data_IF_674110804232
#
_entry.id   IF_674110804232
#
_cell.length_a   1.000
_cell.length_b   1.000
_cell.length_c   1.000
_cell.angle_alpha   90.00
_cell.angle_beta   90.00
_cell.angle_gamma   90.00
#
_symmetry.space_group_name_H-M   'P 1'
#
loop_
_entity.id
_entity.type
_entity.pdbx_description
1 polymer ?
#
# COMPACT_ATOMS: atom_id res chain seq x y z
N UNK A 1 54.81 -29.39 22.06
CA UNK A 1 54.04 -30.68 22.78
C UNK A 1 52.44 -30.62 22.39
N UNK A 2 52.93 -31.50 21.07
CA UNK A 2 51.67 -32.73 20.99
C UNK A 2 50.11 -32.10 20.78
N UNK A 3 49.64 -31.87 19.43
CA UNK A 3 49.97 -33.38 18.19
C UNK A 3 48.38 -33.98 18.28
N UNK A 4 47.75 -33.98 16.83
CA UNK A 4 46.36 -34.83 16.27
C UNK A 4 45.42 -34.08 15.67
N UNK A 5 45.82 -34.30 14.24
CA UNK A 5 45.67 -35.14 13.45
C UNK A 5 45.33 -35.97 13.40
N UNK A 6 43.88 -36.78 12.28
CA UNK A 6 43.67 -37.90 11.83
C UNK A 6 43.07 -37.37 10.44
N UNK A 7 43.61 -38.04 9.79
CA UNK A 7 43.15 -38.09 8.29
C UNK A 7 43.31 -39.53 7.81
N UNK A 8 42.23 -40.33 6.96
CA UNK A 8 41.69 -41.18 6.74
C UNK A 8 41.51 -41.07 5.14
N UNK A 9 41.98 -41.24 4.21
CA UNK A 9 41.65 -41.81 2.81
C UNK A 9 41.72 -43.02 2.79
N UNK A 10 41.01 -43.50 1.09
CA UNK A 10 41.27 -44.45 0.84
C UNK A 10 40.26 -45.91 0.77
N UNK A 11 39.37 -46.31 0.11
CA UNK A 11 39.49 -47.61 -1.10
C UNK A 11 38.40 -47.23 -1.80
N UNK A 12 38.78 -47.42 -2.95
CA UNK A 12 38.39 -48.13 -4.30
C UNK A 12 38.67 -49.58 -4.77
N UNK A 13 37.10 -50.10 -5.03
CA UNK A 13 37.36 -51.27 -5.89
C UNK A 13 36.28 -51.08 -6.32
N UNK A 14 36.10 -51.99 -7.93
CA UNK A 14 35.19 -51.72 -9.16
C UNK A 14 34.67 -53.04 -9.22
N UNK A 15 32.83 -53.18 -9.42
CA UNK A 15 31.82 -53.67 -10.14
C UNK A 15 31.39 -53.43 -11.60
N UNK A 16 31.71 -54.62 -12.43
CA UNK A 16 30.99 -54.76 -13.63
C UNK A 16 29.82 -55.50 -13.67
N UNK A 17 28.75 -54.69 -14.50
CA UNK A 17 27.95 -55.57 -15.18
C UNK A 17 27.55 -55.23 -16.23
N UNK A 18 27.83 -55.55 -17.85
CA UNK A 18 27.26 -56.37 -18.95
C UNK A 18 25.76 -55.71 -19.12
N UNK A 19 25.29 -55.25 -20.57
CA UNK A 19 24.41 -55.99 -21.87
C UNK A 19 24.19 -57.47 -22.11
N UNK A 20 23.40 -57.67 -22.60
CA UNK A 20 22.97 -57.55 -23.84
C UNK A 20 21.28 -57.42 -24.29
N UNK A 21 20.67 -58.04 -25.26
CA UNK A 21 20.84 -57.36 -26.53
C UNK A 21 19.36 -56.97 -27.09
N UNK A 22 19.43 -55.97 -28.40
CA UNK A 22 18.26 -56.12 -28.96
C UNK A 22 17.34 -56.70 -29.40
N UNK A 23 16.10 -56.85 -29.66
CA UNK A 23 15.18 -57.58 -30.73
C UNK A 23 14.41 -56.55 -31.33
N UNK A 24 14.44 -56.81 -32.51
CA UNK A 24 13.71 -56.64 -34.18
C UNK A 24 12.10 -56.05 -34.17
N UNK A 25 11.40 -55.18 -33.86
CA UNK A 25 10.41 -55.66 -35.09
C UNK A 25 10.62 -54.65 -36.01
N UNK A 26 10.46 -55.00 -36.95
CA UNK A 26 9.79 -54.21 -38.05
C UNK A 26 8.27 -54.33 -38.59
N UNK A 27 7.80 -52.75 -38.57
CA UNK A 27 6.57 -52.62 -39.36
C UNK A 27 6.18 -51.71 -39.99
N UNK A 28 5.99 -51.56 -41.16
CA UNK A 28 5.79 -50.76 -42.17
C UNK A 28 4.17 -50.05 -41.79
N UNK A 29 4.90 -49.32 -41.99
CA UNK A 29 3.08 -47.90 -42.27
C UNK A 29 4.00 -46.40 -42.84
N UNK A 30 3.03 -46.33 -44.32
CA UNK A 30 3.26 -45.80 -45.05
C UNK A 30 3.09 -43.87 -44.39
N UNK A 31 3.98 -43.29 -44.92
CA UNK A 31 3.87 -41.87 -44.67
C UNK A 31 3.53 -41.57 -45.82
N UNK A 32 2.25 -40.30 -45.31
CA UNK A 32 1.41 -39.27 -46.08
C UNK A 32 2.04 -37.89 -45.60
N UNK A 33 2.30 -36.96 -46.41
CA UNK A 33 2.63 -35.63 -45.94
C UNK A 33 1.78 -34.70 -44.98
N UNK A 34 1.54 -34.20 -44.21
CA UNK A 34 0.93 -32.67 -43.57
C UNK A 34 0.85 -31.68 -44.22
N UNK A 35 -0.10 -31.25 -44.12
CA UNK A 35 -0.83 -29.97 -45.03
C UNK A 35 -0.34 -28.55 -44.53
N UNK A 36 -0.17 -27.66 -45.25
CA UNK A 36 0.88 -26.34 -45.67
C UNK A 36 -0.36 -25.36 -44.00
N UNK A 37 1.09 -24.83 -43.15
CA UNK A 37 1.02 -24.20 -42.22
C UNK A 37 0.20 -22.71 -42.41
N UNK A 38 -0.70 -22.63 -42.97
CA UNK A 38 -1.32 -20.97 -42.75
C UNK A 38 -0.93 -20.11 -41.71
N UNK A 39 0.21 -19.21 -42.16
CA UNK A 39 0.30 -18.10 -40.88
C UNK A 39 -0.82 -17.26 -40.56
N UNK A 40 -1.69 -17.40 -39.41
CA UNK A 40 -2.19 -16.55 -38.88
C UNK A 40 -1.52 -15.59 -37.80
N UNK A 41 -1.58 -14.27 -38.45
CA UNK A 41 -1.09 -12.82 -36.89
C UNK A 41 -2.24 -13.42 -36.02
N UNK A 42 -1.52 -13.65 -34.58
CA UNK A 42 -2.08 -13.82 -33.58
C UNK A 42 -1.93 -12.40 -32.89
N UNK A 43 -3.66 -11.68 -33.12
CA UNK A 43 -3.50 -10.60 -31.83
C UNK A 43 -3.95 -11.58 -30.98
N UNK A 44 -3.32 -11.23 -29.81
CA UNK A 44 -3.35 -11.16 -28.41
C UNK A 44 -4.31 -10.85 -27.94
N UNK A 45 -5.65 -11.86 -27.49
CA UNK A 45 -7.03 -11.18 -27.28
C UNK A 45 -6.37 -11.87 -25.69
N UNK A 46 -6.68 -11.36 -24.88
CA UNK A 46 -6.78 -11.23 -23.60
C UNK A 46 -7.75 -12.05 -23.31
N UNK A 47 -7.43 -13.00 -22.49
CA UNK A 47 -8.80 -14.21 -22.41
C UNK A 47 -9.36 -13.70 -20.96
N UNK A 48 -10.81 -13.35 -20.99
CA UNK A 48 -11.24 -13.15 -19.65
C UNK A 48 -11.01 -14.23 -18.39
N UNK A 49 -10.67 -13.57 -17.43
CA UNK A 49 -10.53 -14.24 -16.44
C UNK A 49 -11.75 -15.07 -15.84
N UNK A 50 -11.68 -16.19 -16.11
CA UNK A 50 -12.90 -17.35 -15.32
C UNK A 50 -13.07 -16.81 -14.04
N UNK A 51 -14.63 -15.77 -14.01
CA UNK A 51 -14.79 -15.84 -12.29
C UNK A 51 -14.86 -17.39 -12.02
N UNK A 52 -14.09 -17.56 -10.92
CA UNK A 52 -15.11 -18.77 -10.36
C UNK A 52 -16.27 -18.31 -9.37
N UNK A 53 -17.25 -19.62 -9.57
CA UNK A 53 -18.59 -19.57 -9.04
C UNK A 53 -18.67 -19.33 -7.29
N UNK A 54 -18.09 -18.59 -7.40
CA UNK A 54 -17.75 -18.54 -5.50
C UNK A 54 -18.51 -17.75 -5.06
N UNK A 55 -19.72 -17.55 -3.70
CA UNK A 55 -20.17 -16.79 -3.07
C UNK A 55 -19.60 -15.41 -2.11
N UNK A 56 -18.27 -15.64 -1.72
CA UNK A 56 -17.54 -15.00 -0.75
C UNK A 56 -16.98 -14.31 -1.73
N UNK A 57 -16.98 -13.12 -1.67
CA UNK A 57 -15.65 -11.72 -1.58
C UNK A 57 -14.64 -12.04 -0.83
N UNK A 58 -13.35 -11.95 -1.84
CA UNK A 58 -12.36 -11.76 -1.36
C UNK A 58 -11.31 -10.32 -1.31
N UNK A 59 -10.96 -9.97 -0.07
CA UNK A 59 -9.56 -8.56 -0.31
C UNK A 59 -8.44 -9.50 -0.02
N UNK A 60 -7.55 -9.36 -0.96
CA UNK A 60 -6.20 -8.82 -0.45
C UNK A 60 -5.46 -8.27 0.68
N UNK A 61 -4.22 -8.80 1.20
CA UNK A 61 -3.82 -7.99 2.41
C UNK A 61 -2.82 -8.24 2.33
N UNK A 62 -1.57 -7.82 2.49
CA UNK A 62 -0.08 -8.40 2.70
C UNK A 62 -0.08 -8.74 4.10
N UNK A 63 0.77 -10.15 3.55
CA UNK A 63 1.02 -11.19 4.79
C UNK A 63 2.09 -11.13 5.41
N UNK A 64 2.98 -9.95 5.64
CA UNK A 64 3.82 -9.85 6.16
C UNK A 64 4.28 -8.32 5.98
N UNK A 65 5.78 -8.11 7.19
CA UNK A 65 6.40 -6.85 7.00
C UNK A 65 5.56 -5.14 7.27
N UNK A 66 6.05 -4.16 7.33
CA UNK A 66 5.21 -2.94 7.85
C UNK A 66 4.48 -2.94 7.07
N UNK A 67 4.37 -3.29 5.92
CA UNK A 67 2.83 -2.54 5.44
C UNK A 67 1.61 -3.56 5.88
N UNK A 68 2.10 -4.65 6.02
CA UNK A 68 0.97 -5.67 6.44
C UNK A 68 0.79 -5.44 8.18
N UNK A 69 1.61 -5.06 9.16
CA UNK A 69 1.13 -4.51 10.18
C UNK A 69 0.35 -2.98 10.59
N UNK A 70 0.66 -2.09 9.51
CA UNK A 70 0.22 -1.01 9.34
C UNK A 70 -1.70 -1.11 8.16
N UNK A 71 -1.51 -1.90 7.40
CA UNK A 71 -2.88 -2.32 7.31
C UNK A 71 -3.85 -3.29 8.10
N UNK A 72 -3.69 -4.44 8.93
CA UNK A 72 -4.16 -4.93 10.08
C UNK A 72 -4.09 -3.27 11.12
N UNK A 73 -3.42 -2.75 11.42
CA UNK A 73 -3.58 -1.99 12.07
C UNK A 73 -4.67 -0.44 11.84
N UNK A 74 -5.15 -0.25 10.29
CA UNK A 74 -5.90 0.41 9.72
C UNK A 74 -7.15 -0.10 9.62
N UNK A 75 -7.31 -1.27 9.54
CA UNK A 75 -8.46 -2.43 9.94
C UNK A 75 -8.98 -2.54 11.24
N UNK A 76 -8.10 -2.28 12.12
CA UNK A 76 -8.61 -2.52 13.59
C UNK A 76 -8.47 -1.23 14.48
N UNK A 77 -8.74 -0.38 13.73
CA UNK A 77 -9.05 1.25 13.65
C UNK A 77 -9.78 1.68 13.44
N UNK A 78 -10.38 0.87 12.03
CA UNK A 78 -12.01 0.76 11.88
C UNK A 78 -13.07 0.24 12.66
N UNK A 79 -12.41 -0.44 13.39
CA UNK A 79 -13.26 -1.48 14.18
C UNK A 79 -13.78 -3.25 13.26
N UNK A 80 -12.73 -3.03 11.74
CA UNK A 80 -12.67 -4.17 11.36
C UNK A 80 -11.66 -5.07 11.86
N UNK A 81 -12.05 -5.67 12.33
CA UNK A 81 -11.24 -6.61 13.06
C UNK A 81 -10.92 -7.86 12.39
N UNK A 82 -9.62 -8.18 11.43
CA UNK A 82 -9.62 -9.42 10.96
C UNK A 82 -9.09 -10.95 11.73
N UNK A 83 -9.75 -11.26 12.13
CA UNK A 83 -9.67 -12.21 12.64
C UNK A 83 -9.42 -13.83 11.92
N UNK A 84 -8.30 -14.18 12.57
CA UNK A 84 -7.87 -15.77 11.78
C UNK A 84 -8.05 -16.83 12.80
N UNK A 85 -8.79 -17.74 12.58
CA UNK A 85 -9.09 -18.76 13.13
C UNK A 85 -7.72 -19.40 13.62
N UNK A 86 -6.36 -19.86 12.86
CA UNK A 86 -5.72 -20.31 13.05
C UNK A 86 -4.22 -19.15 12.61
N UNK A 87 -3.30 -18.65 12.95
CA UNK A 87 -2.42 -18.06 12.65
C UNK A 87 -1.59 -18.32 11.78
N UNK A 88 -1.20 -19.57 11.31
CA UNK A 88 -0.95 -20.85 10.46
C UNK A 88 -1.52 -20.41 8.95
N UNK A 89 -2.99 -20.08 8.95
CA UNK A 89 -3.34 -19.94 7.81
C UNK A 89 -3.43 -18.67 7.52
N UNK A 90 -3.38 -18.59 5.89
CA UNK A 90 -3.43 -17.33 5.41
C UNK A 90 -4.81 -16.60 4.69
N UNK A 91 -6.34 -17.63 5.64
CA UNK A 91 -7.44 -16.92 5.46
C UNK A 91 -7.79 -16.76 6.51
N UNK A 92 -8.52 -15.58 6.54
CA UNK A 92 -9.29 -15.05 7.74
C UNK A 92 -10.21 -14.40 7.33
N UNK A 93 -11.21 -13.35 8.32
CA UNK A 93 -12.33 -13.11 7.91
C UNK A 93 -12.72 -11.70 8.97
N UNK A 94 -13.89 -10.93 8.26
CA UNK A 94 -13.67 -9.54 9.28
C UNK A 94 -15.37 -9.59 9.44
N UNK A 95 -15.89 -10.26 10.59
CA UNK A 95 -17.28 -10.28 11.20
C UNK A 95 -17.97 -9.10 10.92
N UNK A 96 -17.54 -7.98 10.71
CA UNK A 96 -18.42 -6.61 10.60
C UNK A 96 -18.79 -6.37 9.21
N UNK A 97 -18.28 -7.37 8.33
CA UNK A 97 -18.59 -7.29 6.53
C UNK A 97 -18.77 -8.72 6.35
N UNK A 98 -19.97 -9.15 6.75
CA UNK A 98 -20.29 -10.64 6.58
C UNK A 98 -20.38 -10.74 4.81
N UNK A 99 -19.72 -12.34 4.36
CA UNK A 99 -19.48 -12.38 3.11
C UNK A 99 -17.87 -12.01 2.62
N UNK A 100 -17.44 -11.26 3.35
CA UNK A 100 -15.94 -10.96 3.36
C UNK A 100 -14.89 -11.93 3.69
N UNK A 101 -13.79 -12.53 3.30
CA UNK A 101 -13.07 -13.46 3.45
C UNK A 101 -11.76 -12.44 2.96
N UNK A 102 -10.83 -12.62 3.98
CA UNK A 102 -9.60 -11.83 3.93
C UNK A 102 -8.30 -12.91 3.77
N UNK A 103 -7.87 -12.69 2.38
CA UNK A 103 -6.48 -13.66 2.39
C UNK A 103 -4.80 -13.02 2.46
N UNK A 104 -4.57 -13.12 2.94
CA UNK A 104 -3.22 -12.47 3.74
C UNK A 104 -2.19 -13.34 2.58
N UNK A 105 -1.53 -12.52 1.63
CA UNK A 105 -0.69 -12.79 0.09
C UNK A 105 0.37 -11.73 0.55
N UNK A 106 1.57 -12.72 -0.36
CA UNK A 106 2.52 -10.81 -1.11
C UNK A 106 2.09 -10.09 -1.58
N UNK A 107 3.10 -8.90 -1.53
CA UNK A 107 2.64 -7.33 -2.38
C UNK A 107 1.99 -7.95 -4.18
N UNK A 108 3.13 -8.43 -4.44
CA UNK A 108 3.25 -9.09 -5.64
C UNK A 108 1.66 -9.91 -6.36
N UNK A 109 1.83 -10.69 -5.45
CA UNK A 109 0.61 -12.18 -5.32
C UNK A 109 -0.82 -11.28 -5.43
N UNK A 110 -1.22 -10.16 -4.58
CA UNK A 110 -2.46 -9.66 -4.29
C UNK A 110 -2.45 -9.03 -6.25
N UNK A 111 -1.72 -8.05 -6.61
CA UNK A 111 -2.16 -7.49 -7.37
C UNK A 111 -2.15 -8.21 -8.80
N UNK A 112 -1.41 -9.44 -8.52
CA UNK A 112 -1.75 -10.43 -9.52
C UNK A 112 -2.60 -11.51 -9.93
N UNK A 113 -3.17 -11.61 -8.25
CA UNK A 113 -4.73 -12.21 -7.86
C UNK A 113 -5.44 -11.06 -8.72
N UNK A 114 -5.47 -10.13 -8.11
CA UNK A 114 -6.61 -9.14 -8.76
C UNK A 114 -6.43 -8.97 -10.19
N UNK A 115 -5.63 -9.17 -10.90
CA UNK A 115 -5.57 -9.16 -12.81
C UNK A 115 -6.18 -10.68 -13.23
N UNK A 116 -5.89 -11.80 -12.52
CA UNK A 116 -6.62 -13.02 -12.57
C UNK A 116 -7.88 -13.24 -12.16
N UNK A 117 -8.54 -12.28 -11.30
CA UNK A 117 -10.17 -12.25 -10.54
C UNK A 117 -10.03 -13.48 -9.70
N UNK A 118 -9.15 -14.28 -9.19
CA UNK A 118 -8.65 -14.73 -7.78
C UNK A 118 -9.00 -14.17 -6.64
N UNK A 119 -8.57 -12.52 -6.44
CA UNK A 119 -9.35 -11.68 -5.46
C UNK A 119 -10.29 -10.76 -6.46
N UNK A 120 -11.00 -9.99 -5.48
CA UNK A 120 -12.00 -8.91 -6.20
C UNK A 120 -11.45 -7.74 -5.45
N UNK A 121 -10.55 -7.61 -4.36
CA UNK A 121 -10.56 -6.57 -3.76
C UNK A 121 -9.01 -6.74 -2.85
N UNK A 122 -8.14 -5.53 -2.99
CA UNK A 122 -6.84 -5.11 -2.03
C UNK A 122 -6.26 -3.83 -1.50
N UNK A 123 -5.47 -4.61 -0.80
CA UNK A 123 -4.77 -3.50 -0.30
C UNK A 123 -3.58 -3.12 -0.64
N UNK A 124 -2.01 -2.82 -0.93
CA UNK A 124 -1.12 -2.61 -1.43
C UNK A 124 -0.49 -1.72 -1.62
N UNK A 125 1.09 -1.19 -1.86
CA UNK A 125 1.19 -0.29 -2.23
C UNK A 125 1.05 0.36 -3.76
N UNK A 126 1.19 1.46 -4.16
CA UNK A 126 0.89 2.31 -5.26
C UNK A 126 1.92 1.96 -6.14
N UNK A 127 3.17 1.53 -5.96
CA UNK A 127 4.26 0.84 -6.28
C UNK A 127 4.25 -0.46 -6.71
N UNK A 128 3.76 -1.31 -5.99
CA UNK A 128 3.36 -2.54 -6.75
C UNK A 128 2.19 -2.57 -7.71
N UNK A 129 1.01 -1.85 -7.57
CA UNK A 129 0.38 -1.58 -8.58
C UNK A 129 1.00 -1.41 -9.69
N UNK A 130 1.51 -0.21 -10.19
CA UNK A 130 2.26 -0.16 -11.27
C UNK A 130 2.62 -0.79 -11.50
N UNK A 131 4.16 -1.72 -11.06
CA UNK A 131 4.88 -3.14 -11.37
C UNK A 131 4.32 -3.81 -12.41
N UNK A 132 2.98 -4.37 -11.28
CA UNK A 132 2.94 -5.89 -11.64
C UNK A 132 1.67 -5.72 -12.27
N UNK A 133 0.28 -4.41 -11.96
CA UNK A 133 -0.38 -4.21 -12.97
C UNK A 133 -0.44 -3.82 -14.22
N UNK A 134 0.79 -2.90 -14.32
CA UNK A 134 1.11 -2.53 -15.79
C UNK A 134 0.29 -2.12 -16.36
N UNK A 135 -0.13 -1.17 -15.80
CA UNK A 135 -1.66 -0.10 -16.45
C UNK A 135 -2.78 -1.25 -16.94
N UNK A 136 -3.13 -2.02 -16.51
CA UNK A 136 -4.09 -3.05 -16.98
C UNK A 136 -5.43 -2.21 -16.36
N UNK A 137 -6.52 -2.11 -17.35
CA UNK A 137 -7.47 -1.10 -17.13
C UNK A 137 -8.55 -1.65 -16.32
N UNK A 138 -8.17 -3.22 -16.02
CA UNK A 138 -9.39 -4.16 -15.03
C UNK A 138 -8.68 -3.95 -13.60
N UNK A 139 -7.48 -2.86 -12.78
CA UNK A 139 -7.08 -2.69 -11.72
C UNK A 139 -7.78 -1.03 -11.32
N UNK A 140 -8.77 -0.58 -10.80
CA UNK A 140 -9.43 0.46 -10.46
C UNK A 140 -9.12 0.51 -9.17
N UNK A 141 -8.01 1.57 -8.78
CA UNK A 141 -7.91 2.77 -7.69
C UNK A 141 -9.20 3.08 -7.20
N UNK A 142 -9.93 2.15 -6.15
CA UNK A 142 -10.92 2.62 -5.31
C UNK A 142 -10.71 3.74 -4.87
N UNK A 143 -9.66 4.09 -3.60
CA UNK A 143 -8.70 4.70 -2.81
C UNK A 143 -7.37 4.95 -2.90
N UNK A 144 -7.18 5.97 -3.63
CA UNK A 144 -5.71 5.76 -4.22
C UNK A 144 -4.22 6.58 -2.88
N UNK A 145 -5.33 7.02 -1.53
CA UNK A 145 -4.26 6.92 -0.42
C UNK A 145 -4.70 7.09 1.36
N UNK A 146 -4.54 5.74 1.23
CA UNK A 146 -4.96 5.33 2.77
C UNK A 146 -3.65 6.17 3.87
N UNK A 147 -3.05 6.91 3.51
CA UNK A 147 -2.12 7.94 4.60
C UNK A 147 -1.22 6.86 5.66
N UNK A 148 -0.69 5.64 4.82
CA UNK A 148 0.30 5.23 5.49
C UNK A 148 1.30 4.33 4.50
N UNK A 149 2.51 3.95 4.74
CA UNK A 149 2.93 2.99 3.78
C UNK A 149 3.92 4.47 2.39
N UNK A 150 3.75 5.66 2.89
CA UNK A 150 4.53 6.51 2.56
C UNK A 150 6.10 6.47 2.45
N UNK A 151 6.67 6.30 0.71
CA UNK A 151 7.22 6.55 0.11
C UNK A 151 7.85 6.92 -1.42
N UNK A 152 8.67 6.68 -2.15
CA UNK A 152 8.68 7.14 -3.40
C UNK A 152 9.83 6.13 -4.10
N UNK A 153 9.77 6.31 -4.85
CA UNK A 153 10.65 5.11 -6.10
C UNK A 153 11.75 5.70 -6.21
N UNK A 154 12.82 5.38 -6.15
CA UNK A 154 13.74 6.29 -6.99
C UNK A 154 15.33 5.85 -7.27
N UNK A 155 16.10 6.97 -8.30
CA UNK A 155 17.52 6.46 -8.46
C UNK A 155 18.14 6.78 -7.71
N UNK A 156 18.70 6.03 -7.10
CA UNK A 156 20.32 6.31 -6.55
C UNK A 156 21.64 5.30 -6.47
N UNK A 157 22.78 6.70 -6.62
CA UNK A 157 23.35 6.53 -7.19
C UNK A 157 24.97 6.66 -5.99
N UNK A 158 25.93 6.44 -6.18
CA UNK A 158 27.15 6.45 -5.34
C UNK A 158 27.20 7.57 -5.03
N UNK A 159 27.93 8.52 -3.81
CA UNK A 159 27.83 9.75 -3.29
C UNK A 159 29.82 10.40 -3.79
N UNK A 160 30.56 9.03 -4.03
CA UNK A 160 31.54 9.11 -4.08
C UNK A 160 32.68 8.79 -5.53
N UNK A 161 33.44 8.63 -5.98
CA UNK A 161 33.84 8.52 -7.42
C UNK A 161 32.87 9.02 -8.72
N UNK A 162 33.13 8.43 -10.30
CA UNK A 162 32.71 8.76 -11.09
C UNK A 162 31.48 9.76 -10.54
N UNK A 163 30.60 9.25 -9.60
CA UNK A 163 29.47 10.05 -9.49
C UNK A 163 29.05 11.14 -8.85
N UNK A 164 30.38 11.84 -7.89
CA UNK A 164 30.35 12.80 -7.19
C UNK A 164 29.62 14.16 -7.26
N UNK A 165 29.69 14.59 -8.81
CA UNK A 165 29.65 15.76 -9.49
C UNK A 165 28.68 15.38 -10.22
N UNK A 166 27.76 14.28 -10.42
CA UNK A 166 26.58 13.97 -10.93
C UNK A 166 25.43 14.12 -10.10
N UNK A 167 24.23 15.15 -10.09
CA UNK A 167 23.35 15.66 -8.97
C UNK A 167 21.98 15.23 -9.84
N UNK A 168 21.94 15.23 -10.84
CA UNK A 168 20.29 15.64 -11.69
C UNK A 168 20.14 13.91 -12.59
N UNK A 169 19.75 12.99 -12.90
CA UNK A 169 19.45 12.70 -13.93
C UNK A 169 19.66 12.82 -15.53
N UNK A 170 20.00 14.23 -16.22
CA UNK A 170 20.46 14.72 -17.03
C UNK A 170 21.79 14.76 -17.06
N UNK A 171 22.31 15.08 -15.97
CA UNK A 171 23.84 14.33 -15.48
C UNK A 171 24.42 13.48 -16.20
N UNK A 172 23.89 12.21 -15.16
CA UNK A 172 23.52 10.99 -15.27
C UNK A 172 23.49 10.45 -16.89
N UNK A 173 22.54 10.89 -17.56
CA UNK A 173 22.49 10.17 -19.03
C UNK A 173 23.72 10.93 -19.74
N UNK A 174 24.68 11.48 -19.78
CA UNK A 174 25.36 12.63 -20.31
C UNK A 174 26.66 12.23 -19.87
N UNK A 175 26.72 11.24 -19.25
CA UNK A 175 28.32 10.24 -19.38
C UNK A 175 28.62 9.94 -19.89
N UNK A 176 29.80 9.83 -20.22
CA UNK A 176 30.47 9.06 -21.67
C UNK A 176 30.64 7.80 -21.13
N UNK A 177 30.76 6.63 -20.18
CA UNK A 177 30.92 5.76 -19.53
C UNK A 177 29.62 4.46 -20.45
N UNK A 178 28.89 5.93 -20.95
CA UNK A 178 27.50 4.88 -21.00
C UNK A 178 27.32 4.37 -22.27
N UNK A 179 27.81 3.23 -23.01
CA UNK A 179 27.46 2.76 -24.29
C UNK A 179 26.84 1.57 -24.36
N UNK A 180 27.01 1.25 -25.56
CA UNK A 180 26.04 -0.40 -25.87
C UNK A 180 26.67 -1.52 -25.36
N UNK A 181 28.11 -1.42 -25.27
CA UNK A 181 29.13 -1.96 -24.88
C UNK A 181 29.54 -2.12 -23.15
N UNK A 182 28.76 -1.03 -22.87
CA UNK A 182 29.09 -1.09 -21.46
C UNK A 182 28.11 0.00 -21.27
N UNK A 183 26.65 -0.87 -20.65
CA UNK A 183 25.24 0.05 -20.38
C UNK A 183 25.35 0.55 -18.79
N UNK A 184 25.03 1.53 -18.34
CA UNK A 184 24.88 1.52 -16.61
C UNK A 184 23.53 0.49 -16.30
N UNK A 185 24.42 -0.16 -15.49
CA UNK A 185 23.63 -1.09 -14.70
C UNK A 185 22.91 -0.83 -13.56
N UNK A 186 21.36 -0.90 -13.08
CA UNK A 186 20.75 -0.55 -12.11
C UNK A 186 20.43 -2.01 -11.79
N UNK A 187 20.53 -1.98 -10.34
CA UNK A 187 19.78 -3.01 -9.53
C UNK A 187 18.39 -2.76 -9.11
N UNK A 188 17.31 -3.51 -9.47
CA UNK A 188 15.97 -3.11 -9.08
C UNK A 188 15.34 -4.17 -8.62
N UNK A 189 14.13 -4.35 -7.76
CA UNK A 189 13.21 -4.75 -7.82
C UNK A 189 11.72 -4.70 -9.14
N UNK A 190 12.04 -3.39 -9.45
CA UNK A 190 10.84 -2.48 -10.45
C UNK A 190 11.47 -2.78 -11.71
N UNK A 191 11.34 -4.00 -12.44
CA UNK A 191 12.10 -3.83 -13.95
C UNK A 191 10.98 -2.99 -14.71
N UNK A 192 9.55 -2.77 -14.06
CA UNK A 192 8.86 -2.69 -16.00
C UNK A 192 8.92 -1.14 -15.47
N UNK A 193 8.61 -0.41 -14.29
CA UNK A 193 8.66 0.76 -13.81
C UNK A 193 10.13 1.13 -14.52
N UNK A 194 11.39 0.87 -13.89
CA UNK A 194 12.26 0.72 -14.44
C UNK A 194 12.91 1.22 -15.70
N UNK A 195 12.07 0.54 -16.74
CA UNK A 195 12.35 0.13 -17.71
C UNK A 195 11.47 1.54 -18.62
N UNK A 196 10.25 1.36 -18.12
CA UNK A 196 9.05 2.80 -18.32
C UNK A 196 9.92 3.91 -18.62
N UNK A 197 10.15 4.18 -17.40
CA UNK A 197 11.00 5.64 -16.55
C UNK A 197 12.23 5.98 -17.88
N UNK A 198 13.20 4.52 -17.94
CA UNK A 198 14.40 4.65 -18.29
C UNK A 198 13.87 5.31 -20.16
N UNK A 199 13.06 4.86 -20.81
CA UNK A 199 12.32 4.97 -21.53
C UNK A 199 11.94 6.56 -22.05
N UNK A 200 11.06 6.90 -20.85
CA UNK A 200 10.35 8.27 -21.07
C UNK A 200 11.63 9.50 -20.76
N UNK A 201 12.91 9.44 -20.26
CA UNK A 201 13.28 10.10 -19.98
C UNK A 201 14.93 10.01 -21.16
N UNK A 202 15.04 9.07 -21.97
CA UNK A 202 15.42 9.06 -23.32
C UNK A 202 17.16 8.67 -22.82
N UNK A 203 17.09 7.78 -21.61
CA UNK A 203 18.47 6.75 -21.21
C UNK A 203 18.96 5.49 -21.69
N UNK A 204 19.22 5.98 -22.97
CA UNK A 204 19.48 4.47 -24.27
C UNK A 204 20.33 3.72 -23.46
N UNK A 205 21.59 4.19 -22.84
CA UNK A 205 22.44 2.60 -22.54
C UNK A 205 21.98 2.36 -20.95
N UNK A 206 21.13 1.85 -20.58
CA UNK A 206 20.86 1.30 -19.67
C UNK A 206 20.61 -0.35 -19.28
N UNK A 207 20.72 -1.09 -18.27
CA UNK A 207 20.37 -2.03 -17.91
C UNK A 207 19.58 -2.73 -16.51
N UNK A 208 18.74 -3.14 -16.31
CA UNK A 208 17.97 -2.98 -14.79
C UNK A 208 18.31 -5.13 -14.71
N UNK A 209 18.86 -5.31 -13.47
CA UNK A 209 18.86 -6.55 -13.02
C UNK A 209 18.00 -6.54 -11.89
N UNK A 210 17.58 -8.11 -11.90
CA UNK A 210 16.89 -8.07 -10.78
C UNK A 210 17.74 -9.22 -9.52
N UNK A 211 17.82 -8.54 -8.34
CA UNK A 211 18.01 -8.92 -6.97
C UNK A 211 17.66 -9.75 -6.33
N UNK A 212 17.85 -9.99 -5.61
CA UNK A 212 17.38 -10.35 -3.99
C UNK A 212 17.84 -10.22 -2.81
N UNK A 213 17.11 -9.08 -2.18
CA UNK A 213 18.05 -8.33 -0.87
C UNK A 213 18.61 -7.36 -0.92
N UNK A 214 19.41 -6.82 0.00
CA UNK A 214 20.38 -5.76 0.08
C UNK A 214 20.23 -5.21 -1.19
N UNK A 215 20.01 -4.32 -2.49
CA UNK A 215 20.17 -3.54 -3.26
C UNK A 215 20.92 -2.59 -2.77
N UNK A 216 20.98 -1.66 -2.18
CA UNK A 216 22.25 -0.89 -1.45
C UNK A 216 23.52 -1.57 -1.44
N UNK A 217 23.90 -2.42 -1.19
CA UNK A 217 25.38 -3.16 -1.33
C UNK A 217 25.65 -3.01 -2.71
N UNK A 218 24.76 -3.76 -3.78
CA UNK A 218 25.00 -3.95 -4.80
C UNK A 218 26.37 -2.88 -6.02
N UNK A 219 25.87 -1.67 -5.79
CA UNK A 219 27.07 -0.35 -6.36
C UNK A 219 28.28 -0.75 -5.18
N UNK A 220 28.73 -0.84 -3.91
CA UNK A 220 30.01 -0.92 -3.37
C UNK A 220 30.42 -2.55 -4.17
N UNK A 221 30.02 -3.39 -4.09
CA UNK A 221 29.93 -4.87 -4.40
C UNK A 221 30.56 -4.78 -6.04
N UNK A 222 30.05 -3.46 -7.02
CA UNK A 222 30.52 -3.74 -7.95
C UNK A 222 29.80 -4.43 -9.12
N UNK A 223 28.06 -4.66 -8.47
CA UNK A 223 27.52 -5.70 -9.45
C UNK A 223 26.36 -4.95 -9.86
N UNK A 224 26.13 -3.75 -9.80
CA UNK A 224 25.60 -2.78 -9.70
C UNK A 224 26.55 -1.37 -10.21
N UNK A 225 25.35 -0.43 -11.04
CA UNK A 225 26.41 0.68 -10.91
C UNK A 225 25.29 1.48 -10.22
N UNK A 226 24.16 1.50 -10.20
CA UNK A 226 23.48 2.12 -9.22
C UNK A 226 22.22 1.09 -9.17
N UNK A 227 21.41 1.60 -8.01
CA UNK A 227 19.90 1.31 -7.94
C UNK A 227 18.47 1.91 -8.15
N UNK A 228 17.22 1.51 -8.53
CA UNK A 228 16.09 1.98 -8.31
C UNK A 228 15.57 0.95 -7.05
N UNK A 229 14.79 1.90 -6.05
CA UNK A 229 14.01 1.13 -4.71
C UNK A 229 13.58 1.97 -4.46
N UNK A 230 12.67 1.57 -3.23
CA UNK A 230 11.88 2.29 -2.72
C UNK A 230 12.61 3.09 -1.26
N UNK A 231 12.19 4.96 -1.04
CA UNK A 231 13.14 5.35 -0.61
C UNK A 231 11.65 6.17 0.51
N UNK A 232 12.13 6.41 2.41
CA UNK A 232 11.16 6.66 2.83
C UNK A 232 11.78 7.78 3.51
N UNK A 233 12.72 6.96 4.67
CA UNK A 233 13.62 8.34 5.91
C UNK A 233 14.44 9.09 4.47
N UNK A 234 15.67 7.80 3.31
CA UNK A 234 16.49 7.79 3.17
C UNK A 234 17.27 7.52 4.21
N UNK A 235 17.53 6.82 5.02
CA UNK A 235 18.77 6.13 6.24
C UNK A 235 19.06 5.02 5.55
N UNK A 236 18.65 4.39 4.73
CA UNK A 236 19.32 2.95 4.28
C UNK A 236 20.32 3.47 2.90
N UNK A 237 19.57 4.23 1.87
CA UNK A 237 21.08 5.40 1.18
C UNK A 237 22.34 5.66 1.60
N UNK A 238 21.82 6.82 3.31
CA UNK A 238 23.18 7.44 3.40
C UNK A 238 23.84 6.33 4.16
N UNK A 239 23.44 5.32 4.87
CA UNK A 239 24.60 4.28 5.51
C UNK A 239 25.25 3.38 4.80
N UNK A 240 24.69 3.07 3.13
CA UNK A 240 25.56 2.74 1.99
C UNK A 240 26.19 3.84 1.24
N UNK A 241 26.38 5.45 1.35
CA UNK A 241 26.82 6.21 1.11
C UNK A 241 26.24 6.69 -0.61
N UNK A 242 24.80 6.28 -0.68
CA UNK A 242 24.42 6.44 -1.91
C UNK A 242 23.72 7.54 -1.61
N UNK A 243 23.16 8.39 -3.06
CA UNK A 243 22.74 9.48 -3.12
C UNK A 243 21.56 9.69 -4.25
N UNK A 244 19.70 10.29 -3.93
CA UNK A 244 18.87 10.47 -4.94
C UNK A 244 19.76 11.61 -5.60
N UNK A 245 19.17 11.96 -6.95
CA UNK A 245 19.31 12.64 -7.70
C UNK A 245 18.53 13.80 -8.49
N UNK A 246 18.09 14.81 -8.83
CA UNK A 246 17.22 15.42 -9.14
C UNK A 246 16.65 15.06 -10.50
N UNK A 247 15.30 14.93 -10.52
CA UNK A 247 14.48 13.82 -11.52
C UNK A 247 14.63 12.67 -10.93
N UNK A 248 15.18 11.97 -10.42
CA UNK A 248 15.53 10.88 -10.37
C UNK A 248 14.00 9.66 -9.51
N UNK A 249 13.13 10.58 -8.87
CA UNK A 249 12.05 10.01 -8.55
C UNK A 249 11.25 9.41 -10.19
N UNK A 250 10.66 8.08 -9.23
CA UNK A 250 10.00 7.51 -10.27
C UNK A 250 8.57 7.83 -10.26
N UNK A 251 8.52 7.31 -9.05
CA UNK A 251 6.87 7.12 -9.03
C UNK A 251 7.05 7.39 -7.32
N UNK A 252 5.66 8.29 -6.51
CA UNK A 252 5.35 8.79 -5.52
C UNK A 252 4.20 7.43 -5.07
N UNK A 253 5.05 7.03 -3.73
CA UNK A 253 3.70 6.09 -3.13
C UNK A 253 3.48 5.82 -1.88
N UNK A 254 2.06 5.26 -1.56
CA UNK A 254 1.58 4.98 -0.51
C UNK A 254 0.41 3.52 -0.73
N UNK A 255 0.36 3.23 0.39
CA UNK A 255 -0.55 2.15 0.10
C UNK A 255 -2.21 2.68 -0.26
N UNK A 256 -2.86 1.96 -0.99
CA UNK A 256 -4.10 2.33 -2.00
C UNK A 256 -5.22 1.05 -1.57
N UNK A 257 -5.98 1.12 -1.93
CA UNK A 257 -7.29 0.14 -2.19
C UNK A 257 -7.86 0.52 -3.37
N UNK A 258 -7.75 -0.98 -3.96
CA UNK A 258 -7.64 -1.48 -5.27
C UNK A 258 -8.73 -2.47 -5.34
N UNK A 259 -9.50 -2.34 -6.47
CA UNK A 259 -10.58 -3.58 -6.85
C UNK A 259 -10.09 -4.18 -8.19
N UNK A 260 -10.73 -5.21 -8.72
CA UNK A 260 -10.94 -5.52 -10.28
C UNK A 260 -11.98 -4.88 -10.76
N UNK A 261 -12.26 -4.44 -11.90
CA UNK A 261 -12.86 -3.77 -12.69
C UNK A 261 -14.03 -5.03 -13.04
N UNK A 262 -13.79 -6.14 -13.44
CA UNK A 262 -14.44 -7.26 -13.78
C UNK A 262 -15.14 -7.41 -12.72
N UNK A 263 -14.44 -7.85 -11.39
CA UNK A 263 -15.12 -8.41 -9.96
C UNK A 263 -16.23 -7.14 -9.92
N UNK A 264 -16.11 -5.82 -9.44
CA UNK A 264 -16.72 -4.98 -9.37
C UNK A 264 -18.16 -4.77 -10.37
N UNK A 265 -18.07 -5.26 -11.61
CA UNK A 265 -19.12 -5.47 -13.05
C UNK A 265 -19.56 -6.44 -12.42
N UNK A 266 -19.27 -7.58 -12.35
CA UNK A 266 -19.76 -8.93 -12.46
C UNK A 266 -20.13 -10.20 -11.26
N UNK A 267 -19.23 -9.60 -10.39
CA UNK A 267 -19.94 -10.51 -8.95
C UNK A 267 -21.05 -9.29 -8.20
N UNK A 268 -22.02 -10.65 -7.93
CA UNK A 268 -22.95 -10.15 -6.60
C UNK A 268 -21.86 -9.58 -5.18
N UNK A 269 -22.53 -8.17 -4.69
CA UNK A 269 -22.31 -8.09 -3.68
C UNK A 269 -20.81 -7.16 -3.41
N UNK A 270 -19.91 -7.45 -4.45
CA UNK A 270 -18.51 -6.92 -4.81
C UNK A 270 -18.34 -5.29 -4.66
N UNK A 271 -19.32 -4.50 -5.38
CA UNK A 271 -19.77 -3.53 -5.28
C UNK A 271 -19.95 -2.67 -3.93
N UNK A 272 -21.04 -3.27 -3.55
CA UNK A 272 -21.71 -2.99 -2.15
C UNK A 272 -20.21 -3.03 -0.87
N UNK A 273 -20.00 -4.52 -1.04
CA UNK A 273 -18.68 -4.26 0.07
C UNK A 273 -17.73 -3.34 -0.03
N UNK A 274 -17.08 -3.12 -1.17
CA UNK A 274 -16.39 -1.86 -1.70
C UNK A 274 -16.89 -0.56 -1.81
N UNK A 275 -18.27 0.01 -1.40
CA UNK A 275 -19.01 1.20 -1.18
C UNK A 275 -18.66 1.16 0.10
N UNK A 276 -18.79 0.30 0.95
CA UNK A 276 -18.77 0.32 2.67
C UNK A 276 -17.71 0.12 3.17
N UNK A 277 -16.45 -0.51 2.61
CA UNK A 277 -15.77 -0.02 2.90
C UNK A 277 -14.81 1.30 2.22
N UNK A 278 -15.22 1.75 1.16
CA UNK A 278 -14.58 2.86 0.68
C UNK A 278 -15.15 4.22 2.15
N UNK A 279 -16.65 4.20 2.28
CA UNK A 279 -17.14 5.09 3.21
C UNK A 279 -16.38 4.96 4.50
N UNK A 280 -16.24 3.67 5.24
CA UNK A 280 -15.54 3.77 6.53
C UNK A 280 -14.20 4.13 6.59
N UNK A 281 -13.58 3.83 5.66
CA UNK A 281 -12.34 3.91 5.03
C UNK A 281 -11.86 5.88 5.19
N UNK A 282 -12.41 6.51 4.40
CA UNK A 282 -13.19 7.83 3.98
C UNK A 282 -13.06 8.55 5.74
N UNK A 283 -14.58 8.14 6.20
CA UNK A 283 -14.50 8.85 7.78
C UNK A 283 -13.52 8.19 8.19
N UNK A 284 -12.78 6.89 8.49
CA UNK A 284 -11.90 7.13 9.31
C UNK A 284 -10.56 8.06 9.24
N UNK A 285 -10.40 8.13 7.59
CA UNK A 285 -9.01 8.96 7.55
C UNK A 285 -9.68 10.32 8.21
N UNK A 286 -10.65 10.91 8.23
CA UNK A 286 -11.59 11.85 8.25
C UNK A 286 -11.09 11.85 9.87
N UNK A 287 -11.14 10.95 10.55
CA UNK A 287 -11.72 10.90 11.83
C UNK A 287 -10.37 11.32 12.44
N UNK A 288 -8.91 10.22 12.07
CA UNK A 288 -7.45 10.43 12.23
C UNK A 288 -6.73 12.03 12.74
N UNK A 289 -7.81 12.85 12.21
CA UNK A 289 -6.97 14.22 12.44
C UNK A 289 -7.63 14.84 13.39
N UNK A 290 -8.56 14.17 13.76
CA UNK A 290 -9.58 15.17 14.85
C UNK A 290 -9.65 14.53 15.89
N UNK A 291 -10.25 15.56 17.04
CA UNK A 291 -10.64 14.66 18.35
C UNK A 291 -12.25 15.68 18.83
N UNK A 292 -12.92 15.36 19.79
CA UNK A 292 -14.14 15.56 19.78
C UNK A 292 -13.68 15.77 21.31
N UNK A 293 -14.05 17.24 21.72
CA UNK A 293 -13.53 17.97 22.93
C UNK A 293 -15.12 18.33 23.90
N UNK A 294 -14.93 18.03 24.79
CA UNK A 294 -15.98 18.42 25.87
C UNK A 294 -15.35 19.72 26.75
N UNK A 295 -16.05 20.24 27.38
CA UNK A 295 -15.94 21.29 28.58
C UNK A 295 -17.20 21.87 29.24
N UNK A 296 -17.43 21.89 30.54
CA UNK A 296 -18.17 22.61 31.15
C UNK A 296 -17.73 23.90 31.17
N UNK A 297 -18.46 25.04 30.93
CA UNK A 297 -18.61 26.24 30.87
C UNK A 297 -19.85 26.85 31.68
N UNK A 298 -19.34 27.96 32.54
CA UNK A 298 -20.11 28.72 33.45
C UNK A 298 -20.89 29.60 32.51
N UNK A 299 -22.12 29.88 32.79
CA UNK A 299 -22.93 30.24 32.14
C UNK A 299 -24.81 30.99 31.92
N UNK A 300 -25.41 32.08 32.09
CA UNK A 300 -26.45 32.09 32.28
C UNK A 300 -27.75 31.16 31.17
N UNK A 301 -27.05 31.45 30.03
CA UNK A 301 -27.80 30.98 28.69
C UNK A 301 -27.00 30.00 28.14
N UNK A 302 -27.71 28.89 26.87
CA UNK A 302 -26.84 28.91 26.21
C UNK A 302 -26.28 29.63 24.80
N UNK A 303 -27.09 30.29 24.79
CA UNK A 303 -27.01 31.01 23.66
C UNK A 303 -25.26 31.78 24.31
N UNK A 304 -25.40 33.03 25.27
CA UNK A 304 -24.54 33.25 25.77
C UNK A 304 -22.77 32.47 25.75
N UNK A 305 -23.07 31.60 26.43
CA UNK A 305 -22.10 29.94 25.64
C UNK A 305 -21.37 30.10 24.55
N UNK A 306 -22.71 29.79 23.60
CA UNK A 306 -21.98 29.93 22.36
C UNK A 306 -21.28 30.74 21.83
N UNK A 307 -21.82 31.81 22.20
CA UNK A 307 -20.82 33.23 21.65
C UNK A 307 -19.57 33.35 22.25
N UNK A 308 -19.42 33.00 23.21
CA UNK A 308 -18.41 33.05 23.60
C UNK A 308 -17.13 31.82 23.08
N UNK A 309 -18.13 30.64 23.06
CA UNK A 309 -17.26 29.90 22.24
C UNK A 309 -17.09 30.09 20.77
N UNK A 310 -17.24 30.82 19.95
CA UNK A 310 -17.66 30.74 18.82
C UNK A 310 -16.40 32.09 17.99
N UNK A 311 -16.67 33.05 19.34
CA UNK A 311 -15.45 34.29 19.25
C UNK A 311 -14.16 33.74 19.53
N UNK A 312 -14.02 32.39 19.30
CA UNK A 312 -12.56 31.96 19.79
C UNK A 312 -12.23 31.36 18.49
N UNK A 313 -11.10 31.67 17.76
CA UNK A 313 -10.71 31.09 16.66
C UNK A 313 -10.46 29.96 15.93
N UNK A 314 -10.30 28.47 16.76
CA UNK A 314 -9.89 27.07 17.08
C UNK A 314 -11.12 26.52 17.56
N UNK A 315 -12.39 26.96 17.87
CA UNK A 315 -13.54 26.25 18.60
C UNK A 315 -14.54 26.38 17.87
N UNK A 316 -15.02 26.47 16.31
CA UNK A 316 -15.95 26.50 15.67
C UNK A 316 -16.74 25.02 15.88
N UNK A 317 -15.89 24.17 15.90
CA UNK A 317 -16.36 22.92 15.61
C UNK A 317 -16.44 22.33 14.13
N UNK A 318 -17.37 21.46 13.44
CA UNK A 318 -17.34 21.03 12.48
C UNK A 318 -18.72 22.23 11.67
N UNK A 319 -19.81 22.36 12.72
CA UNK A 319 -20.70 23.40 12.52
C UNK A 319 -21.29 24.04 13.56
N UNK A 320 -20.81 23.80 14.73
CA UNK A 320 -20.93 24.85 16.10
C UNK A 320 -20.87 23.83 17.02
N UNK A 321 -20.31 24.64 18.21
CA UNK A 321 -20.69 24.02 19.49
C UNK A 321 -22.43 23.04 19.64
N UNK A 322 -21.86 22.22 20.12
CA UNK A 322 -23.25 21.61 20.65
C UNK A 322 -23.12 22.11 22.22
N UNK A 323 -24.38 22.47 23.09
CA UNK A 323 -24.63 22.76 24.66
C UNK A 323 -25.88 22.17 24.79
N UNK A 324 -25.83 21.96 26.11
CA UNK A 324 -26.52 21.23 26.98
C UNK A 324 -26.26 22.17 28.45
N UNK A 325 -27.34 21.75 29.14
CA UNK A 325 -27.17 22.51 30.23
C UNK A 325 -26.91 21.12 31.41
N UNK A 326 -25.86 21.99 32.62
CA UNK A 326 -25.47 21.18 33.51
C UNK A 326 -26.05 21.39 34.76
N UNK A 327 -27.26 20.37 35.26
CA UNK A 327 -27.39 20.85 36.51
C UNK A 327 -26.64 20.37 37.67
N UNK A 328 -26.42 21.29 38.81
CA UNK A 328 -25.81 21.48 40.15
C UNK A 328 -26.71 21.52 41.18
N UNK A 329 -26.39 20.93 42.16
CA UNK A 329 -27.07 21.60 43.47
C UNK A 329 -26.39 22.48 43.93
N UNK A 330 -27.65 23.89 44.05
CA UNK A 330 -27.06 24.88 45.13
C UNK A 330 -26.62 24.74 46.20
N UNK A 331 -26.49 25.71 46.98
CA UNK A 331 -26.02 25.84 48.66
C UNK A 331 -27.36 25.46 49.23
N UNK A 332 -28.23 26.30 48.69
CA UNK A 332 -30.02 26.26 49.26
C UNK A 332 -30.54 24.96 49.05
N UNK A 333 -29.57 23.85 48.58
CA UNK A 333 -30.27 21.92 47.88
C UNK A 333 -31.23 21.95 46.97
N UNK A 334 -31.37 23.50 46.42
CA UNK A 334 -32.27 23.41 44.90
C UNK A 334 -31.22 23.02 43.73
N UNK A 335 -32.09 22.30 42.59
CA UNK A 335 -31.02 21.83 41.75
C UNK A 335 -31.11 23.35 40.74
N UNK A 336 -29.83 23.70 40.13
CA UNK A 336 -30.27 24.89 39.44
C UNK A 336 -29.28 24.77 38.15
N UNK A 337 -29.12 25.33 37.03
CA UNK A 337 -28.58 24.75 35.57
C UNK A 337 -27.32 26.36 35.68
N UNK A 338 -26.10 26.05 36.23
CA UNK A 338 -24.90 27.09 36.18
C UNK A 338 -24.32 27.08 35.54
N UNK A 339 -24.03 25.80 34.78
CA UNK A 339 -23.03 25.35 34.14
C UNK A 339 -23.68 24.72 32.68
N UNK A 340 -22.76 24.91 31.24
CA UNK A 340 -23.42 24.43 30.41
C UNK A 340 -21.94 23.33 29.48
N UNK A 341 -22.58 22.04 29.47
CA UNK A 341 -21.45 21.23 28.33
C UNK A 341 -21.39 21.60 27.12
N UNK A 342 -20.23 21.76 26.38
CA UNK A 342 -20.05 22.03 25.23
C UNK A 342 -19.43 20.97 24.65
N UNK A 343 -19.71 20.99 23.05
CA UNK A 343 -19.51 19.66 22.62
C UNK A 343 -18.68 20.09 21.46
N UNK A 344 -17.49 20.15 20.64
CA UNK A 344 -16.95 20.13 19.84
C UNK A 344 -15.68 19.40 19.14
N UNK A 345 -15.85 19.42 17.93
CA UNK A 345 -14.59 18.55 17.09
C UNK A 345 -13.51 19.68 16.94
N UNK A 346 -12.31 18.99 17.15
CA UNK A 346 -11.33 19.91 17.30
C UNK A 346 -9.97 19.13 16.48
N UNK A 347 -9.36 19.74 15.41
CA UNK A 347 -8.07 18.91 14.79
C UNK A 347 -6.86 19.07 15.89
N UNK A 348 -6.20 17.65 16.01
CA UNK A 348 -5.27 17.25 16.60
C UNK A 348 -4.52 18.56 16.61
N UNK A 349 -3.66 18.62 15.67
CA UNK A 349 -2.42 19.53 15.77
C UNK A 349 -2.87 20.97 16.47
N UNK A 350 -4.40 21.48 16.56
CA UNK A 350 -4.91 22.54 17.15
C UNK A 350 -5.25 22.57 18.83
N UNK A 351 -5.55 20.94 19.12
CA UNK A 351 -5.89 20.71 20.28
C UNK A 351 -5.35 21.69 21.75
N UNK A 352 -4.04 22.16 21.80
CA UNK A 352 -3.46 22.65 22.66
C UNK A 352 -4.17 23.88 22.80
N UNK A 353 -3.64 24.84 21.38
CA UNK A 353 -4.38 26.39 21.09
C UNK A 353 -5.92 26.12 21.61
N UNK A 354 -7.04 25.25 21.26
CA UNK A 354 -8.11 25.05 21.44
C UNK A 354 -8.32 24.83 23.24
N UNK A 355 -7.75 24.11 23.97
CA UNK A 355 -7.63 23.92 25.42
C UNK A 355 -7.31 25.06 25.97
N UNK A 356 -6.32 26.59 25.36
CA UNK A 356 -5.98 27.28 26.19
C UNK A 356 -7.01 27.95 25.75
N UNK A 357 -7.43 28.78 24.42
CA UNK A 357 -9.05 29.09 24.20
C UNK A 357 -10.12 28.76 24.98
N UNK A 358 -10.60 27.41 25.65
CA UNK A 358 -11.72 27.67 26.55
C UNK A 358 -11.33 27.99 27.60
N UNK A 359 -9.61 27.64 28.25
CA UNK A 359 -9.80 28.05 29.87
C UNK A 359 -9.57 29.76 29.54
N UNK A 360 -9.40 30.74 28.73
CA UNK A 360 -9.47 31.59 28.20
C UNK A 360 -10.97 32.20 28.56
N UNK A 361 -12.11 31.45 28.28
CA UNK A 361 -13.28 31.51 28.33
C UNK A 361 -13.82 31.17 29.42
N UNK A 362 -13.89 30.51 30.64
CA UNK A 362 -13.90 29.56 31.44
C UNK A 362 -14.64 28.57 31.63
N UNK A 363 -13.87 27.90 30.77
CA UNK A 363 -13.77 26.24 30.16
C UNK A 363 -13.22 25.00 31.10
N UNK A 364 -13.53 24.81 31.88
CA UNK A 364 -12.98 23.78 32.78
C UNK A 364 -13.80 22.17 33.08
N UNK A 365 -12.72 21.05 33.33
CA UNK A 365 -13.27 19.71 33.05
C UNK A 365 -12.92 19.30 31.72
N UNK A 366 -11.92 19.91 31.19
CA UNK A 366 -11.99 19.65 29.53
C UNK A 366 -11.70 18.03 29.39
N UNK A 367 -12.23 16.91 28.74
CA UNK A 367 -12.43 16.15 28.46
C UNK A 367 -12.03 16.04 26.63
N UNK A 368 -11.37 14.78 26.10
CA UNK A 368 -11.10 14.52 24.86
C UNK A 368 -11.27 13.26 24.44
N UNK A 369 -11.73 12.80 23.33
CA UNK A 369 -12.05 11.40 22.96
C UNK A 369 -11.68 11.54 21.54
N UNK A 370 -10.79 9.96 21.37
CA UNK A 370 -10.42 9.94 19.88
C UNK A 370 -11.66 9.38 19.10
N UNK A 371 -12.07 10.06 17.95
CA UNK A 371 -12.79 9.18 16.87
C UNK A 371 -12.49 7.94 16.29
N UNK A 372 -13.19 7.09 15.57
CA UNK A 372 -13.26 6.16 14.78
C UNK A 372 -13.46 6.52 13.35
N UNK A 373 -15.19 7.12 13.63
CA UNK A 373 -15.20 7.53 12.49
C UNK A 373 -16.15 9.16 12.10
N UNK A 374 -15.67 9.64 11.30
CA UNK A 374 -16.91 11.05 11.11
C UNK A 374 -17.07 10.66 9.61
N UNK A 375 -18.91 10.58 9.53
CA UNK A 375 -18.92 10.64 8.12
C UNK A 375 -19.65 12.00 8.10
N UNK A 376 -19.48 12.17 6.69
CA UNK A 376 -20.04 13.52 5.97
C UNK A 376 -20.83 13.15 5.14
N UNK A 377 -20.70 14.19 3.94
CA UNK A 377 -21.18 13.37 2.60
C UNK A 377 -20.21 12.70 1.65
N UNK A 378 -20.54 12.25 0.65
CA UNK A 378 -19.57 11.01 0.65
C UNK A 378 -18.65 12.15 -0.23
N UNK A 379 -17.24 12.03 -0.55
CA UNK A 379 -16.60 12.29 -1.87
C UNK A 379 -16.79 12.08 -2.97
N UNK A 380 -16.19 12.38 -3.99
CA UNK A 380 -16.61 12.07 -5.53
C UNK A 380 -16.19 11.07 -6.09
N UNK A 381 -15.18 10.38 -5.16
CA UNK A 381 -14.16 8.85 -5.07
C UNK A 381 -15.11 8.10 -5.98
N UNK A 382 -16.55 7.88 -5.15
CA UNK A 382 -17.96 6.94 -5.43
C UNK A 382 -18.36 7.20 -6.46
N UNK A 383 -18.53 8.48 -6.91
CA UNK A 383 -19.62 8.70 -8.17
C UNK A 383 -18.12 8.34 -9.45
N UNK A 384 -16.75 9.09 -9.38
CA UNK A 384 -16.07 8.91 -9.92
C UNK A 384 -15.26 7.06 -10.67
N UNK A 385 -15.83 6.51 -9.25
CA UNK A 385 -15.48 5.17 -9.46
C UNK A 385 -17.03 4.52 -10.51
N UNK A 386 -17.74 4.58 -9.98
CA UNK A 386 -19.56 3.94 -10.74
C UNK A 386 -18.96 4.95 -12.23
N UNK A 387 -18.17 6.30 -12.63
CA UNK A 387 -18.48 6.64 -13.58
C UNK A 387 -17.24 5.71 -15.08
N UNK A 388 -16.18 5.24 -13.97
CA UNK A 388 -15.06 4.33 -14.68
C UNK A 388 -15.78 3.06 -14.82
N UNK A 389 -16.54 2.19 -13.81
CA UNK A 389 -17.58 1.28 -13.96
C UNK A 389 -18.24 1.63 -15.45
N UNK A 390 -18.77 2.71 -16.09
CA UNK A 390 -19.96 2.92 -16.75
C UNK A 390 -21.24 2.43 -16.35
N UNK A 391 -21.48 2.66 -14.92
CA UNK A 391 -22.65 2.68 -14.08
C UNK A 391 -23.28 3.85 -13.83
#
# INVERSE_FOLDING_TARGET
>A
MSSSVCSLRATLTPLSSHSPPLHSHSSLYSSSPPPPRRRSSHRIYCAAASIDERSVIRLGIPSKGRMADETLALLKNCQLTVKQVNPRQYVAYIPQLPGLEVWLQRLKDIVRKLVSGDLDLGIVGLDTVCEYGRGNEDLILVHDQLAYGDCHLSIAIPKYGIFENINSMSDLAKMPEWTSERPLRIATGFVYLGNKYAKENGLKHVTFSTGEGAFEALPAMGSADAILDLVSSGTTLRENNLKEIDGGVVLESQAVFVGSKNSLIRREGVLDITHEMLERLEAHLRAIGQVMVTANMRGNSAQEVAERVLNQTSLAGLQGPTISPVYCRGSDGTIKVEYYAISICVAKKDLYKSIRQLRAIDGSGVLNYNLTYIFEEETTRWLDLLERLGL
#
